data_IF_214261273014
#
_entry.id   IF_214261273014
#
_cell.length_a   1.000
_cell.length_b   1.000
_cell.length_c   1.000
_cell.angle_alpha   90.00
_cell.angle_beta   90.00
_cell.angle_gamma   90.00
#
_symmetry.space_group_name_H-M   'P 1'
#
loop_
_entity.id
_entity.type
_entity.pdbx_description
1 polymer ?
#
# COMPACT_ATOMS: atom_id res chain seq x y z
N UNK A 1 1.40 20.82 -58.36
CA UNK A 1 0.78 20.19 -57.12
C UNK A 1 1.67 20.24 -55.66
N UNK A 2 1.30 21.22 -54.82
CA UNK A 2 1.83 20.78 -53.07
C UNK A 2 1.19 19.92 -52.60
N UNK A 3 1.67 19.01 -52.08
CA UNK A 3 1.83 18.18 -50.69
C UNK A 3 1.85 18.86 -49.31
N UNK A 4 0.86 19.38 -48.79
CA UNK A 4 1.06 19.60 -47.10
C UNK A 4 1.06 18.40 -46.44
N UNK A 5 2.08 18.35 -45.78
CA UNK A 5 2.64 17.09 -44.76
C UNK A 5 1.84 17.70 -43.42
N UNK A 6 0.90 17.17 -42.99
CA UNK A 6 0.13 17.01 -41.47
C UNK A 6 1.08 16.82 -41.01
N UNK A 7 1.58 17.42 -39.94
CA UNK A 7 2.66 16.11 -39.20
C UNK A 7 1.09 16.00 -37.65
N UNK A 8 1.19 14.84 -37.38
CA UNK A 8 0.71 14.37 -36.64
C UNK A 8 1.79 14.92 -35.20
N UNK A 9 1.44 15.56 -34.15
CA UNK A 9 1.70 15.73 -32.94
C UNK A 9 1.11 14.71 -32.32
N UNK A 10 1.51 13.14 -31.81
CA UNK A 10 1.10 12.43 -30.91
C UNK A 10 1.60 13.12 -29.26
N UNK A 11 0.36 13.54 -29.05
CA UNK A 11 0.72 13.79 -27.53
C UNK A 11 0.59 12.47 -26.59
N UNK A 12 2.00 12.05 -26.26
CA UNK A 12 1.93 11.24 -25.31
C UNK A 12 1.51 11.68 -23.68
N UNK A 13 0.43 10.78 -23.49
CA UNK A 13 0.14 11.26 -21.93
C UNK A 13 1.43 10.31 -21.65
N UNK A 14 2.14 10.98 -20.60
CA UNK A 14 3.15 10.65 -19.77
C UNK A 14 1.94 9.73 -18.57
N UNK A 15 1.66 8.81 -18.03
CA UNK A 15 1.05 8.70 -16.98
C UNK A 15 2.03 8.42 -16.23
N UNK A 16 1.59 9.80 -14.79
CA UNK A 16 2.97 9.99 -14.26
C UNK A 16 2.72 9.11 -12.94
N UNK A 17 3.43 8.84 -12.64
CA UNK A 17 3.60 7.80 -11.60
C UNK A 17 3.29 7.82 -10.15
N UNK A 18 2.44 7.54 -9.33
CA UNK A 18 1.90 7.81 -7.83
C UNK A 18 2.91 7.96 -7.23
N UNK A 19 2.79 9.51 -6.41
CA UNK A 19 3.74 9.34 -5.21
C UNK A 19 3.32 8.98 -3.75
N UNK A 20 3.80 8.10 -3.31
CA UNK A 20 4.06 7.78 -1.53
C UNK A 20 5.20 8.77 -0.99
N UNK A 21 3.99 9.85 -0.18
CA UNK A 21 4.79 10.19 0.36
C UNK A 21 5.22 9.55 1.68
N UNK A 22 6.48 9.03 2.14
CA UNK A 22 6.68 8.75 3.31
C UNK A 22 6.88 9.66 4.41
N UNK A 23 6.01 9.96 5.41
CA UNK A 23 6.23 11.19 6.82
C UNK A 23 6.49 10.31 8.09
N UNK A 24 7.93 11.32 8.34
CA UNK A 24 8.46 11.11 9.67
C UNK A 24 7.79 11.63 11.00
N UNK A 25 7.27 12.42 10.70
CA UNK A 25 6.36 13.32 11.63
C UNK A 25 6.26 12.80 12.90
N UNK A 26 5.92 11.41 13.06
CA UNK A 26 5.02 11.18 14.02
C UNK A 26 6.13 9.55 14.91
N UNK A 27 7.14 9.73 14.01
CA UNK A 27 8.22 8.77 14.37
C UNK A 27 8.99 8.93 16.03
N UNK A 28 8.19 9.47 16.45
CA UNK A 28 8.40 9.77 18.03
C UNK A 28 9.56 8.87 18.95
N UNK A 29 9.62 7.36 18.57
CA UNK A 29 10.53 6.45 18.63
C UNK A 29 12.04 6.61 18.40
N UNK A 30 11.80 7.41 17.14
CA UNK A 30 13.05 7.95 16.28
C UNK A 30 13.87 6.63 15.97
N UNK A 31 13.11 5.56 15.34
CA UNK A 31 13.48 4.19 14.40
C UNK A 31 13.96 4.58 13.01
N UNK A 32 13.52 5.87 12.04
CA UNK A 32 14.22 5.80 11.20
C UNK A 32 15.57 6.80 11.44
N UNK A 33 16.05 6.57 12.51
CA UNK A 33 17.67 7.24 12.72
C UNK A 33 18.37 7.42 11.56
N UNK A 34 18.51 6.38 10.80
CA UNK A 34 19.79 6.62 10.24
C UNK A 34 19.18 6.45 8.20
N UNK A 35 19.92 6.90 7.14
CA UNK A 35 19.98 6.55 5.89
C UNK A 35 19.75 5.91 5.08
N UNK A 36 20.40 4.28 5.85
CA UNK A 36 20.50 3.39 5.76
C UNK A 36 18.65 2.74 5.52
N UNK A 37 17.60 2.92 7.02
CA UNK A 37 16.15 3.00 7.27
C UNK A 37 15.35 3.73 6.41
N UNK A 38 15.70 4.77 6.48
CA UNK A 38 15.00 5.63 5.38
C UNK A 38 15.26 4.92 4.13
N UNK A 39 16.28 4.72 3.62
CA UNK A 39 16.13 4.43 1.67
C UNK A 39 15.19 3.16 2.10
N UNK A 40 15.25 2.06 3.26
CA UNK A 40 14.75 0.94 2.80
C UNK A 40 13.19 1.11 2.84
N UNK A 41 12.48 1.88 3.42
CA UNK A 41 11.41 2.23 3.45
C UNK A 41 10.91 3.40 2.10
N UNK A 42 11.59 4.27 1.94
CA UNK A 42 11.09 4.85 0.97
C UNK A 42 11.42 4.10 -0.64
N UNK A 43 11.93 3.38 -0.76
CA UNK A 43 12.14 2.14 -1.98
C UNK A 43 10.59 1.33 -1.90
N UNK A 44 10.73 1.02 -0.70
CA UNK A 44 9.29 0.12 -1.05
C UNK A 44 8.13 0.83 -1.46
N UNK A 45 7.93 2.50 -0.81
CA UNK A 45 7.16 3.35 -1.33
C UNK A 45 7.38 3.57 -3.19
N UNK A 46 8.42 3.91 -3.37
CA UNK A 46 8.57 3.95 -5.01
C UNK A 46 8.29 2.59 -5.77
N UNK A 47 8.55 1.43 -5.12
CA UNK A 47 7.87 -0.04 -5.89
C UNK A 47 6.55 0.49 -6.37
N UNK A 48 5.86 0.32 -5.26
CA UNK A 48 4.29 0.38 -5.35
C UNK A 48 4.04 1.66 -6.25
N UNK A 49 4.39 2.81 -6.03
CA UNK A 49 4.31 4.55 -6.51
C UNK A 49 4.51 4.08 -8.01
N UNK A 50 5.59 3.14 -8.54
CA UNK A 50 6.25 3.16 -9.57
C UNK A 50 5.40 2.06 -10.72
N UNK A 51 4.36 1.16 -10.19
CA UNK A 51 3.54 0.12 -10.53
C UNK A 51 2.23 0.71 -10.44
N UNK A 52 1.37 1.33 -9.82
CA UNK A 52 -0.07 2.30 -9.26
C UNK A 52 0.07 3.43 -10.55
N UNK A 53 -1.14 3.27 -11.27
CA UNK A 53 -1.53 4.54 -12.07
C UNK A 53 -2.48 5.49 -12.39
N UNK A 54 -3.17 5.30 -11.12
CA UNK A 54 -4.14 5.71 -10.54
C UNK A 54 -3.81 7.33 -10.67
N UNK A 55 -4.63 8.11 -11.45
CA UNK A 55 -5.17 9.59 -11.05
C UNK A 55 -5.61 9.98 -10.00
N UNK A 56 -4.96 10.00 -8.67
CA UNK A 56 -5.81 10.39 -7.72
C UNK A 56 -5.44 11.96 -7.33
N UNK A 57 -6.95 12.78 -6.94
CA UNK A 57 -7.60 14.05 -7.14
C UNK A 57 -6.63 14.41 -5.58
N UNK A 58 -6.22 15.93 -5.65
CA UNK A 58 -5.99 16.12 -4.60
C UNK A 58 -6.94 16.22 -3.45
N UNK A 59 -6.96 16.50 -2.09
CA UNK A 59 -7.65 16.63 -1.43
C UNK A 59 -7.11 18.03 -0.57
N UNK A 60 -8.15 19.36 -0.75
CA UNK A 60 -8.01 20.77 -0.14
C UNK A 60 -9.05 21.45 -0.30
N UNK A 61 -9.19 21.46 1.17
CA UNK A 61 -10.73 22.29 1.90
C UNK A 61 -10.93 23.11 0.93
N UNK A 62 -10.09 24.15 0.55
CA UNK A 62 -10.03 25.60 -0.23
C UNK A 62 -10.70 25.21 -1.82
N UNK A 63 -10.41 24.40 -2.26
CA UNK A 63 -11.31 23.60 -3.82
C UNK A 63 -13.10 23.56 -3.60
N UNK A 64 -13.58 23.25 -1.83
CA UNK A 64 -14.72 23.28 -1.35
C UNK A 64 -15.23 24.27 -0.45
N UNK A 65 -15.42 25.53 -0.59
CA UNK A 65 -15.89 26.58 0.30
C UNK A 65 -16.46 26.06 1.12
N UNK A 66 -16.26 26.53 2.50
CA UNK A 66 -17.58 25.42 3.84
C UNK A 66 -17.45 24.49 4.16
N UNK A 67 -16.64 23.69 3.33
CA UNK A 67 -16.99 22.12 3.92
C UNK A 67 -14.82 22.04 4.93
N UNK A 68 -14.91 21.30 5.27
CA UNK A 68 -13.53 20.57 6.11
C UNK A 68 -13.38 19.07 6.05
N UNK A 69 -12.44 18.73 6.85
CA UNK A 69 -12.14 17.39 7.23
C UNK A 69 -10.97 17.11 8.57
N UNK A 70 -11.02 16.57 8.63
CA UNK A 70 -10.28 15.65 9.24
C UNK A 70 -9.41 14.47 9.43
N UNK A 71 -7.60 14.14 8.83
CA UNK A 71 -7.66 13.16 8.78
C UNK A 71 -6.82 12.21 9.93
N UNK A 72 -7.42 10.97 10.11
CA UNK A 72 -7.68 10.34 11.38
C UNK A 72 -6.73 9.24 10.42
N UNK A 73 -5.09 9.20 10.88
CA UNK A 73 -4.44 8.03 11.06
C UNK A 73 -3.97 7.31 12.23
N UNK A 74 -3.32 5.96 12.53
CA UNK A 74 -2.84 5.60 13.53
C UNK A 74 -1.49 6.07 13.73
N UNK A 75 -1.47 6.60 14.86
CA UNK A 75 0.29 7.35 15.38
C UNK A 75 1.20 5.90 15.33
N UNK A 76 2.32 6.35 14.47
CA UNK A 76 2.60 4.90 14.02
C UNK A 76 3.88 4.40 15.26
N UNK A 77 4.22 5.64 15.90
CA UNK A 77 4.65 5.22 17.33
C UNK A 77 4.20 4.84 18.87
N UNK A 78 2.60 4.77 18.92
CA UNK A 78 2.14 4.94 20.10
C UNK A 78 0.86 3.82 19.93
N UNK A 79 0.48 3.58 18.47
CA UNK A 79 -0.98 3.20 17.90
C UNK A 79 -2.03 4.25 18.26
N UNK A 80 -2.03 5.59 19.05
CA UNK A 80 -3.03 5.96 19.41
C UNK A 80 -3.71 6.70 17.99
N UNK A 81 -5.03 6.95 17.87
CA UNK A 81 -5.34 7.52 16.58
C UNK A 81 -4.94 9.13 16.45
N UNK A 82 -4.59 9.65 15.72
CA UNK A 82 -4.30 11.15 15.06
C UNK A 82 -5.57 12.25 14.85
N UNK A 83 -5.53 13.06 14.91
CA UNK A 83 -6.72 13.64 14.40
C UNK A 83 -5.61 15.27 13.85
N UNK A 84 -5.66 15.18 12.42
CA UNK A 84 -4.96 16.05 11.80
C UNK A 84 -5.90 16.86 10.73
N UNK A 85 -6.42 18.31 11.21
CA UNK A 85 -7.74 18.66 10.85
C UNK A 85 -7.15 19.28 9.25
N UNK A 86 -8.16 20.12 8.56
CA UNK A 86 -7.65 19.88 6.97
C UNK A 86 -6.24 19.77 6.32
N UNK A 87 -6.11 18.53 6.75
CA UNK A 87 -4.32 18.05 5.94
C UNK A 87 -4.49 18.42 4.45
N UNK A 88 -3.78 18.85 3.37
CA UNK A 88 -3.82 18.81 2.20
C UNK A 88 -3.06 17.94 1.68
N UNK A 89 -3.78 17.14 0.58
CA UNK A 89 -3.32 16.13 0.15
C UNK A 89 -3.36 16.16 -1.72
N UNK A 90 -1.73 16.05 -1.94
CA UNK A 90 -1.60 16.63 -3.36
C UNK A 90 -2.19 15.47 -4.35
N UNK A 91 -2.48 16.26 -5.47
CA UNK A 91 -2.94 15.31 -6.58
C UNK A 91 -1.85 13.66 -6.64
N UNK A 92 -1.66 12.63 -7.35
CA UNK A 92 -1.62 11.43 -7.27
C UNK A 92 -0.14 11.64 -6.34
N UNK A 93 -0.65 11.30 -4.82
CA UNK A 93 -0.09 11.51 -3.39
C UNK A 93 -0.75 11.20 -2.58
N UNK A 94 -0.54 10.03 -2.12
CA UNK A 94 -0.68 8.91 -0.82
C UNK A 94 0.21 9.46 0.21
N UNK A 95 -0.18 9.67 1.58
CA UNK A 95 0.22 10.22 2.43
C UNK A 95 0.51 9.07 3.59
N UNK A 96 2.41 8.45 3.91
CA UNK A 96 1.84 7.47 4.77
C UNK A 96 2.83 7.48 6.08
N UNK A 97 2.26 7.86 7.21
CA UNK A 97 3.44 8.11 8.57
C UNK A 97 3.49 6.96 8.87
N UNK A 98 5.24 6.70 9.25
CA UNK A 98 6.04 5.70 9.26
C UNK A 98 6.56 6.12 10.66
N UNK A 99 6.79 4.48 11.67
CA UNK A 99 7.55 4.79 12.82
C UNK A 99 7.64 3.20 13.44
N UNK A 100 8.17 3.21 14.75
CA UNK A 100 8.26 1.76 15.60
C UNK A 100 7.57 2.33 17.01
N UNK A 101 6.61 0.84 17.32
CA UNK A 101 6.56 0.66 18.75
C UNK A 101 7.19 -0.96 19.04
N UNK A 102 7.08 -0.95 20.42
CA UNK A 102 6.58 -2.71 20.61
C UNK A 102 4.90 -3.44 20.33
N UNK A 103 5.26 -3.98 19.34
CA UNK A 103 4.23 -5.06 18.70
C UNK A 103 3.79 -6.00 20.05
N UNK A 104 2.57 -6.48 19.74
CA UNK A 104 2.10 -8.03 20.76
C UNK A 104 2.61 -9.33 19.82
N UNK A 105 3.26 -9.90 21.16
CA UNK A 105 3.80 -11.74 20.21
C UNK A 105 4.61 -11.30 19.04
N UNK A 106 4.17 -12.00 18.05
CA UNK A 106 5.13 -12.69 16.94
C UNK A 106 5.51 -11.45 15.95
N UNK A 107 4.11 -10.18 16.15
CA UNK A 107 4.06 -9.08 15.27
C UNK A 107 4.71 -8.33 14.72
N UNK A 108 5.17 -8.51 13.45
CA UNK A 108 6.67 -7.33 13.26
C UNK A 108 6.11 -6.18 12.53
N UNK A 109 5.40 -5.73 12.10
CA UNK A 109 4.45 -5.04 11.78
C UNK A 109 3.09 -4.72 11.96
N UNK A 110 2.41 -3.26 11.56
CA UNK A 110 1.09 -3.20 11.52
C UNK A 110 0.85 -1.81 10.27
N UNK A 111 0.08 -2.28 9.27
CA UNK A 111 -0.15 -1.11 8.60
C UNK A 111 -1.58 -1.39 8.14
N UNK A 112 -1.60 -0.03 7.66
CA UNK A 112 -3.18 0.03 7.12
C UNK A 112 -3.52 1.57 6.76
N UNK A 113 -4.48 1.83 5.11
CA UNK A 113 -5.57 2.69 4.95
C UNK A 113 -5.74 3.43 6.67
N UNK A 114 -5.68 5.26 6.66
CA UNK A 114 -6.32 6.07 7.84
C UNK A 114 -7.57 6.38 7.22
N UNK A 115 -8.51 6.52 8.46
CA UNK A 115 -9.65 6.69 8.60
C UNK A 115 -9.65 8.57 8.15
N UNK A 116 -11.11 8.75 8.11
CA UNK A 116 -11.59 10.58 8.25
C UNK A 116 -12.94 10.78 8.85
N UNK A 117 -12.76 11.82 9.14
CA UNK A 117 -14.29 13.04 9.06
C UNK A 117 -14.21 13.95 9.13
N UNK A 118 -15.74 14.62 8.53
CA UNK A 118 -15.65 15.86 7.66
C UNK A 118 -16.94 16.21 7.59
N UNK A 119 -17.20 18.05 7.14
CA UNK A 119 -17.94 18.49 7.23
C UNK A 119 -18.08 19.09 5.83
N UNK A 120 -19.62 19.02 5.09
CA UNK A 120 -19.50 19.91 3.68
C UNK A 120 -20.51 19.29 3.04
N UNK A 121 -20.83 18.88 1.82
CA UNK A 121 -21.51 18.42 0.81
C UNK A 121 -20.87 17.51 -0.08
N UNK A 122 -21.66 16.30 -0.37
CA UNK A 122 -21.59 15.32 -1.18
C UNK A 122 -20.33 15.55 -2.14
N UNK A 123 -20.40 16.30 -3.21
CA UNK A 123 -19.06 16.63 -3.93
C UNK A 123 -17.31 16.22 -3.03
N UNK A 124 -17.88 16.71 -1.60
CA UNK A 124 -16.31 16.77 -1.13
C UNK A 124 -16.16 15.43 -0.55
N UNK A 125 -17.37 15.08 0.25
CA UNK A 125 -17.03 13.54 0.44
C UNK A 125 -16.82 12.68 -0.77
N UNK A 126 -17.14 12.76 -1.51
CA UNK A 126 -16.99 11.97 -3.11
C UNK A 126 -15.45 12.57 -3.22
N UNK A 127 -14.63 13.82 -3.04
CA UNK A 127 -13.33 13.80 -3.43
C UNK A 127 -12.45 13.72 -2.00
N UNK A 128 -13.16 13.44 -0.64
CA UNK A 128 -12.05 12.62 0.08
C UNK A 128 -11.99 11.11 0.05
N UNK A 129 -13.04 10.41 0.03
CA UNK A 129 -13.11 8.81 0.02
C UNK A 129 -12.74 8.54 -1.41
N UNK A 130 -13.47 8.90 -2.59
CA UNK A 130 -12.94 8.55 -3.85
C UNK A 130 -12.03 9.41 -4.84
N UNK A 131 -11.44 10.36 -4.82
CA UNK A 131 -10.54 11.12 -5.05
C UNK A 131 -10.02 11.05 -6.62
N UNK A 132 -11.38 11.11 -7.19
CA UNK A 132 -12.01 10.79 -8.59
C UNK A 132 -12.41 9.33 -8.87
N UNK A 133 -12.16 8.47 -8.64
CA UNK A 133 -12.66 7.00 -8.68
C UNK A 133 -14.32 7.09 -7.88
N UNK A 134 -15.09 6.67 -9.20
CA UNK A 134 -16.38 6.35 -8.88
C UNK A 134 -16.66 4.85 -8.17
N UNK A 135 -15.66 4.07 -8.76
CA UNK A 135 -15.59 2.81 -7.94
C UNK A 135 -15.38 3.19 -6.54
N UNK A 136 -14.94 3.93 -5.64
CA UNK A 136 -14.38 3.54 -4.46
C UNK A 136 -15.40 4.83 -3.73
N UNK A 137 -16.58 5.31 -4.39
CA UNK A 137 -17.59 6.26 -3.23
C UNK A 137 -19.27 5.74 -3.96
N UNK A 138 -19.23 4.29 -4.28
CA UNK A 138 -20.32 4.17 -3.95
C UNK A 138 -20.28 3.02 -2.76
N UNK A 139 -21.43 2.42 -2.32
CA UNK A 139 -21.77 1.38 -1.15
C UNK A 139 -20.87 0.57 -0.98
N UNK A 140 -20.36 0.21 0.20
CA UNK A 140 -18.67 -1.04 0.76
C UNK A 140 -19.04 -2.11 -0.25
N UNK A 141 -20.70 -2.68 0.13
CA UNK A 141 -21.16 -3.64 -0.61
C UNK A 141 -20.71 -3.98 -2.20
N UNK A 142 -20.65 -2.79 -2.99
CA UNK A 142 -20.66 -2.46 -4.13
C UNK A 142 -18.69 -1.80 -4.61
N UNK A 143 -18.24 -1.24 -3.80
CA UNK A 143 -17.10 -0.74 -4.37
C UNK A 143 -16.30 -1.75 -5.33
N UNK A 144 -15.30 -0.67 -5.96
CA UNK A 144 -14.99 -1.92 -6.73
C UNK A 144 -13.06 -1.47 -7.16
N UNK A 145 -13.30 0.00 -6.21
CA UNK A 145 -11.99 0.50 -6.56
C UNK A 145 -11.61 0.90 -4.57
N UNK A 146 -10.25 1.32 -4.86
CA UNK A 146 -10.08 1.40 -3.53
C UNK A 146 -8.75 2.90 -3.80
N UNK A 147 -9.74 4.64 -3.07
CA UNK A 147 -8.57 5.50 -3.31
C UNK A 147 -8.13 6.06 -1.79
N UNK A 148 -7.49 5.50 -1.49
CA UNK A 148 -6.98 5.99 0.05
C UNK A 148 -6.09 7.59 -0.08
N UNK A 149 -6.64 8.29 0.85
CA UNK A 149 -5.70 9.45 1.27
C UNK A 149 -3.82 9.34 1.58
N UNK A 150 -3.93 8.52 2.67
CA UNK A 150 -3.30 8.00 3.53
C UNK A 150 -3.22 6.88 4.13
N UNK A 151 -2.08 6.52 4.67
CA UNK A 151 -2.16 5.50 5.95
C UNK A 151 -0.83 5.79 6.78
N UNK A 152 -0.97 4.57 7.62
CA UNK A 152 0.40 4.39 8.95
C UNK A 152 0.98 3.11 9.27
N UNK A 153 2.08 2.72 9.22
CA UNK A 153 2.77 2.03 9.44
C UNK A 153 3.44 2.35 10.72
N UNK A 154 3.64 0.65 11.11
CA UNK A 154 3.99 0.72 12.61
C UNK A 154 5.28 -0.15 12.40
N UNK A 155 6.33 -0.17 13.03
CA UNK A 155 7.04 -1.75 13.33
C UNK A 155 7.78 -1.98 14.50
N UNK A 156 7.74 -3.31 14.28
CA UNK A 156 8.01 -3.77 16.03
C UNK A 156 8.88 -2.92 16.40
N UNK A 157 9.49 -2.57 17.64
CA UNK A 157 10.57 -1.42 18.19
C UNK A 157 11.72 -2.53 18.74
N UNK A 158 11.13 -3.79 19.05
CA UNK A 158 11.90 -4.46 19.87
C UNK A 158 12.97 -5.69 18.91
N UNK A 159 11.85 -5.80 17.78
CA UNK A 159 12.86 -6.82 16.71
C UNK A 159 14.33 -6.18 16.17
N UNK A 160 15.27 -7.46 16.32
CA UNK A 160 15.85 -7.00 15.32
C UNK A 160 15.87 -6.86 14.08
N UNK A 161 16.22 -5.69 13.22
CA UNK A 161 16.29 -5.98 11.94
C UNK A 161 17.10 -5.73 10.98
N UNK A 162 16.92 -6.11 9.95
CA UNK A 162 18.12 -6.61 8.73
C UNK A 162 17.39 -5.75 7.77
N UNK A 163 18.17 -4.59 7.49
CA UNK A 163 17.94 -3.10 6.19
C UNK A 163 18.75 -3.75 4.85
N UNK A 164 19.80 -4.44 5.09
CA UNK A 164 20.18 -4.81 3.82
C UNK A 164 19.78 -5.05 2.70
N UNK A 165 20.02 -4.64 1.54
CA UNK A 165 19.16 -5.12 0.70
C UNK A 165 20.26 -6.25 -0.11
N UNK A 166 21.52 -6.66 0.30
CA UNK A 166 22.66 -7.06 -0.62
C UNK A 166 23.25 -7.81 -0.13
N UNK A 167 22.96 -8.08 1.62
CA UNK A 167 23.72 -8.66 2.51
C UNK A 167 22.37 -9.68 3.50
N UNK A 168 23.50 -10.96 3.43
CA UNK A 168 22.37 -11.78 4.24
C UNK A 168 22.85 -11.78 5.85
N UNK A 169 22.07 -10.52 6.76
CA UNK A 169 22.59 -10.08 7.92
C UNK A 169 21.43 -11.08 9.18
N UNK A 170 21.96 -10.97 10.12
CA UNK A 170 20.93 -11.46 11.45
C UNK A 170 19.83 -10.87 11.45
N UNK A 171 18.66 -11.18 11.90
CA UNK A 171 17.05 -10.35 11.73
C UNK A 171 16.25 -10.48 10.95
N UNK A 172 14.91 -9.83 11.18
CA UNK A 172 13.87 -9.87 10.39
C UNK A 172 14.28 -8.60 8.96
N UNK A 173 14.51 -9.79 7.95
CA UNK A 173 14.76 -8.68 6.92
C UNK A 173 13.15 -7.53 6.58
N UNK A 174 13.71 -6.62 6.88
CA UNK A 174 12.92 -4.82 6.81
C UNK A 174 11.87 -4.99 5.62
N UNK A 175 12.40 -4.73 4.45
CA UNK A 175 11.97 -4.81 3.20
C UNK A 175 10.95 -5.33 3.14
N UNK A 176 10.57 -6.42 3.34
CA UNK A 176 9.72 -7.50 3.37
C UNK A 176 8.35 -7.40 4.05
N UNK A 177 8.62 -7.46 5.13
CA UNK A 177 7.99 -6.83 6.28
C UNK A 177 7.61 -5.53 5.74
N UNK A 178 8.15 -4.16 5.20
CA UNK A 178 7.43 -2.98 4.83
C UNK A 178 6.71 -3.28 3.16
N UNK A 179 6.91 -4.14 2.39
CA UNK A 179 6.26 -4.17 1.15
C UNK A 179 4.88 -4.47 1.82
N UNK A 180 4.74 -6.02 2.92
CA UNK A 180 3.50 -6.48 3.21
C UNK A 180 2.70 -4.98 3.87
N UNK A 181 3.34 -4.31 4.74
CA UNK A 181 2.36 -3.52 5.84
C UNK A 181 1.85 -2.07 4.27
N UNK A 182 2.59 -2.48 3.37
CA UNK A 182 2.57 -0.91 2.64
C UNK A 182 1.20 -1.53 1.98
N UNK A 183 1.62 -2.89 1.43
CA UNK A 183 -0.13 -3.59 0.53
C UNK A 183 -1.11 -3.56 1.24
N UNK A 184 -1.29 -3.43 2.83
CA UNK A 184 -2.24 -2.97 3.39
C UNK A 184 -2.94 -1.90 3.80
N UNK A 185 -1.87 -0.53 3.49
CA UNK A 185 -2.27 0.64 3.46
C UNK A 185 -2.70 1.06 1.59
N UNK A 186 -2.34 0.12 0.69
CA UNK A 186 -2.93 0.42 -0.58
C UNK A 186 -4.26 -0.48 -0.62
N UNK A 187 -4.90 -1.09 0.19
CA UNK A 187 -6.07 -2.03 0.32
C UNK A 187 -6.42 -3.43 0.08
N UNK A 188 -5.13 -3.95 0.03
CA UNK A 188 -4.73 -5.97 -0.08
C UNK A 188 -5.14 -5.90 1.48
N UNK A 189 -6.26 -7.07 1.83
CA UNK A 189 -6.99 -7.35 2.74
C UNK A 189 -7.48 -6.07 3.55
N UNK A 190 -7.67 -4.99 3.31
CA UNK A 190 -8.17 -4.30 4.18
C UNK A 190 -8.96 -3.47 3.24
N UNK A 191 -9.22 -2.91 1.67
CA UNK A 191 -10.41 -1.92 1.11
C UNK A 191 -11.59 -3.39 0.73
N UNK A 192 -12.82 -2.30 1.42
CA UNK A 192 -14.05 -3.00 0.59
C UNK A 192 -13.87 -3.89 -0.54
N UNK A 193 -13.37 -3.17 -1.98
CA UNK A 193 -13.18 -3.75 -2.82
C UNK A 193 -12.76 -5.05 -2.96
N UNK A 194 -10.96 -5.11 -2.20
CA UNK A 194 -10.83 -6.14 -1.83
C UNK A 194 -11.68 -7.50 -1.04
N UNK A 195 -12.34 -6.93 -0.07
CA UNK A 195 -13.45 -7.58 0.67
C UNK A 195 -14.62 -8.70 -0.32
N UNK A 196 -14.92 -7.73 -1.32
CA UNK A 196 -16.11 -7.62 -2.31
C UNK A 196 -15.78 -9.02 -3.36
N UNK A 197 -14.12 -9.32 -3.85
CA UNK A 197 -13.51 -10.25 -4.67
C UNK A 197 -13.63 -11.65 -3.62
N UNK A 198 -13.55 -11.49 -1.81
CA UNK A 198 -13.76 -12.74 -1.33
C UNK A 198 -15.11 -13.98 -1.60
N UNK A 199 -15.45 -14.91 -1.84
CA UNK A 199 -16.01 -15.75 -1.58
C UNK A 199 -15.94 -17.68 -1.03
N UNK A 200 -16.85 -17.38 -0.06
CA UNK A 200 -15.93 -19.10 0.19
C UNK A 200 -14.76 -19.05 0.70
N UNK A 201 -14.26 -17.59 1.39
CA UNK A 201 -12.76 -18.17 1.79
C UNK A 201 -11.71 -18.25 0.61
N UNK A 202 -11.96 -17.82 -0.73
CA UNK A 202 -11.07 -17.80 -2.13
C UNK A 202 -11.63 -16.11 -2.52
N UNK A 203 -9.99 -15.82 -3.50
CA UNK A 203 -9.97 -14.94 -3.25
C UNK A 203 -10.61 -14.81 -4.97
N UNK A 204 -11.77 -14.25 -5.85
CA UNK A 204 -12.34 -14.42 -6.73
C UNK A 204 -11.54 -13.27 -7.99
N UNK A 205 -10.78 -12.50 -7.61
CA UNK A 205 -9.83 -10.96 -8.54
C UNK A 205 -9.47 -12.30 -9.63
N UNK A 206 -9.72 -11.57 -10.91
CA UNK A 206 -9.25 -11.93 -12.28
C UNK A 206 -7.75 -12.39 -12.57
N UNK A 207 -6.82 -11.71 -12.16
CA UNK A 207 -5.89 -11.47 -12.06
C UNK A 207 -5.27 -12.23 -11.15
N UNK A 208 -5.25 -12.33 -10.05
CA UNK A 208 -4.77 -12.90 -9.22
C UNK A 208 -5.35 -14.98 -9.37
N UNK A 209 -6.47 -15.15 -9.53
CA UNK A 209 -6.85 -16.27 -10.38
C UNK A 209 -5.68 -16.70 -11.56
N UNK A 210 -5.32 -15.67 -12.27
CA UNK A 210 -4.17 -15.88 -13.44
C UNK A 210 -2.86 -16.34 -12.70
N UNK A 211 -2.64 -15.68 -12.00
CA UNK A 211 -0.95 -15.55 -11.95
C UNK A 211 -0.94 -16.58 -10.49
N UNK A 212 -2.28 -17.33 -9.78
CA UNK A 212 -2.06 -18.43 -9.01
C UNK A 212 -2.65 -19.63 -9.81
N UNK A 213 -3.36 -19.74 -11.14
CA UNK A 213 -3.18 -20.97 -12.03
C UNK A 213 -4.61 -21.01 -11.25
N UNK A 214 -4.97 -20.56 -9.75
CA UNK A 214 -6.68 -21.15 -9.38
C UNK A 214 -6.55 -19.89 -8.95
N UNK A 215 -8.24 -19.50 -7.81
CA UNK A 215 -8.63 -18.96 -7.13
C UNK A 215 -7.87 -19.64 -6.16
N UNK A 216 -7.32 -18.32 -5.61
CA UNK A 216 -6.58 -18.37 -4.05
C UNK A 216 -7.14 -18.33 -2.99
N UNK A 217 -7.20 -19.02 -2.27
CA UNK A 217 -7.38 -19.09 -0.95
C UNK A 217 -6.91 -17.86 0.02
N UNK A 218 -7.94 -17.80 0.99
CA UNK A 218 -7.79 -16.36 1.83
C UNK A 218 -7.91 -17.48 2.98
N UNK A 219 -7.25 -15.75 4.35
CA UNK A 219 -7.14 -16.97 5.62
C UNK A 219 -8.64 -16.09 5.98
N UNK A 220 -9.36 -16.91 7.46
CA UNK A 220 -10.21 -16.55 8.04
C UNK A 220 -10.07 -14.46 8.70
N UNK A 221 -11.34 -14.22 8.08
CA UNK A 221 -11.07 -12.70 8.04
C UNK A 221 -10.46 -12.03 6.93
N UNK A 222 -9.94 -12.87 5.60
CA UNK A 222 -10.02 -12.25 4.47
C UNK A 222 -8.92 -11.33 4.47
N UNK A 223 -8.18 -10.89 5.29
CA UNK A 223 -6.68 -9.94 5.49
C UNK A 223 -5.76 -10.51 4.87
N UNK A 224 -5.55 -11.57 4.76
CA UNK A 224 -4.60 -12.41 3.79
C UNK A 224 -4.60 -13.38 2.93
N UNK A 225 -3.97 -13.83 2.01
CA UNK A 225 -3.46 -15.09 1.12
C UNK A 225 -3.76 -15.95 2.19
N UNK A 226 -4.40 -17.61 1.39
CA UNK A 226 -3.80 -18.71 2.53
C UNK A 226 -3.08 -19.26 2.35
N UNK A 227 -2.15 -20.13 3.25
CA UNK A 227 -0.99 -19.96 3.71
C UNK A 227 -0.13 -21.35 2.09
N UNK A 228 -1.16 -22.09 1.27
CA UNK A 228 -1.22 -22.86 -0.06
C UNK A 228 -0.71 -21.70 -1.34
N UNK A 229 -0.91 -20.99 -1.01
CA UNK A 229 -0.12 -19.95 -1.97
C UNK A 229 0.67 -19.59 -2.43
N UNK A 230 0.81 -20.04 -3.53
CA UNK A 230 3.15 -20.23 -4.02
C UNK A 230 2.51 -19.08 -4.80
N UNK A 231 4.07 -18.82 -5.08
CA UNK A 231 4.53 -17.82 -6.40
C UNK A 231 4.91 -18.65 -7.39
N UNK A 232 4.97 -18.15 -8.43
CA UNK A 232 5.81 -18.25 -9.52
C UNK A 232 7.20 -17.54 -9.44
N UNK A 233 8.38 -17.60 -10.31
CA UNK A 233 9.02 -16.47 -9.97
C UNK A 233 8.89 -15.00 -10.63
N UNK A 234 9.41 -14.80 -9.20
CA UNK A 234 9.22 -12.98 -9.39
C UNK A 234 10.85 -12.64 -9.64
N UNK A 235 11.12 -11.52 -10.22
CA UNK A 235 12.17 -10.79 -10.93
C UNK A 235 12.13 -9.57 -9.65
N UNK A 236 13.04 -9.93 -8.85
CA UNK A 236 12.87 -9.18 -7.35
C UNK A 236 13.03 -7.53 -7.97
N UNK A 237 12.15 -6.92 -8.00
CA UNK A 237 12.00 -5.45 -8.13
C UNK A 237 13.51 -4.79 -7.61
N UNK A 238 14.33 -5.49 -6.83
CA UNK A 238 15.43 -5.11 -6.20
C UNK A 238 16.45 -6.06 -6.87
N UNK A 239 16.51 -6.64 -7.89
CA UNK A 239 17.40 -7.38 -8.36
C UNK A 239 17.96 -8.82 -8.10
N UNK A 240 16.84 -9.13 -7.60
CA UNK A 240 16.88 -10.61 -7.09
C UNK A 240 15.78 -11.54 -7.52
N UNK A 241 16.39 -12.75 -7.64
CA UNK A 241 15.65 -13.96 -8.37
C UNK A 241 14.93 -14.97 -7.02
N UNK A 242 14.18 -15.72 -6.96
CA UNK A 242 13.60 -16.24 -6.18
C UNK A 242 13.32 -17.30 -6.87
N UNK A 243 13.22 -18.97 -6.21
CA UNK A 243 12.43 -20.15 -6.39
C UNK A 243 11.14 -20.12 -6.91
N UNK A 244 10.52 -20.85 -7.07
CA UNK A 244 8.94 -21.14 -7.58
C UNK A 244 8.64 -21.62 -6.53
N UNK A 245 8.94 -21.58 -5.05
CA UNK A 245 8.30 -22.21 -4.39
C UNK A 245 8.37 -20.77 -2.89
N UNK A 246 8.79 -19.79 -3.46
CA UNK A 246 8.97 -18.81 -2.60
C UNK A 246 7.30 -18.32 -2.20
N UNK A 247 7.42 -18.39 -0.81
CA UNK A 247 5.80 -17.76 -0.09
C UNK A 247 5.04 -16.44 -0.77
N UNK A 248 4.10 -16.18 -0.91
CA UNK A 248 3.46 -14.75 -1.09
C UNK A 248 3.97 -14.12 -0.31
N UNK A 249 4.00 -12.81 -0.29
CA UNK A 249 4.13 -11.70 0.43
C UNK A 249 2.90 -11.51 1.68
N UNK A 250 1.90 -11.11 1.21
CA UNK A 250 0.51 -11.14 1.53
C UNK A 250 0.00 -13.03 2.28
N UNK A 251 1.06 -13.45 2.85
CA UNK A 251 0.82 -14.28 3.71
C UNK A 251 0.82 -14.17 5.38
N UNK A 252 -0.33 -14.13 6.04
CA UNK A 252 -0.49 -14.03 7.23
C UNK A 252 0.64 -14.45 8.54
N UNK A 253 1.70 -15.11 8.02
CA UNK A 253 3.15 -15.42 8.71
C UNK A 253 4.18 -15.74 7.71
N UNK A 254 4.84 -14.76 8.08
CA UNK A 254 6.17 -14.95 7.75
C UNK A 254 7.27 -15.71 8.47
N UNK A 255 7.48 -17.12 7.69
CA UNK A 255 8.36 -18.40 8.38
C UNK A 255 9.79 -17.79 8.21
N UNK A 256 10.20 -17.01 7.93
CA UNK A 256 11.28 -16.20 7.88
C UNK A 256 12.04 -15.39 9.10
N UNK A 257 12.96 -16.49 9.21
CA UNK A 257 14.21 -15.67 10.42
C UNK A 257 15.33 -15.18 9.73
N UNK A 258 14.92 -14.22 9.12
CA UNK A 258 16.17 -13.66 8.10
C UNK A 258 16.89 -13.94 7.29
N UNK A 259 16.98 -15.24 7.00
CA UNK A 259 18.31 -16.02 5.67
C UNK A 259 17.50 -15.58 4.12
N UNK A 260 16.09 -15.75 4.25
CA UNK A 260 15.48 -15.28 3.06
C UNK A 260 14.26 -13.79 2.26
N UNK A 261 15.01 -13.47 1.05
CA UNK A 261 14.27 -12.09 0.78
C UNK A 261 13.13 -12.59 0.36
N UNK A 262 12.03 -11.97 0.85
CA UNK A 262 10.74 -12.30 0.24
C UNK A 262 10.28 -10.93 -0.75
N UNK A 263 9.80 -11.08 -1.61
CA UNK A 263 9.20 -9.90 -2.56
C UNK A 263 8.12 -9.90 -2.83
N UNK A 264 7.69 -8.71 -3.40
CA UNK A 264 6.16 -8.74 -3.85
C UNK A 264 6.10 -9.54 -5.01
N UNK A 265 5.40 -10.88 -4.98
CA UNK A 265 5.15 -11.56 -6.14
C UNK A 265 3.55 -11.29 -7.25
N UNK A 266 3.56 -11.69 -8.60
CA UNK A 266 2.90 -11.47 -9.46
C UNK A 266 1.06 -11.58 -8.69
N UNK A 267 0.85 -12.75 -7.77
CA UNK A 267 -0.48 -13.01 -7.29
C UNK A 267 -0.05 -11.67 -6.01
N UNK A 268 0.76 -11.09 -5.72
CA UNK A 268 0.15 -9.78 -4.30
C UNK A 268 -0.17 -8.68 -5.02
N UNK A 269 0.92 -8.60 -6.55
CA UNK A 269 0.64 -7.45 -7.33
C UNK A 269 -0.78 -7.35 -7.69
N UNK A 270 -1.55 -8.74 -8.26
CA UNK A 270 -2.63 -9.09 -8.99
C UNK A 270 -3.81 -8.56 -7.90
N UNK A 271 -3.82 -8.54 -6.40
CA UNK A 271 -4.28 -8.16 -6.04
C UNK A 271 -4.67 -6.42 -5.39
N UNK A 272 -3.78 -5.39 -5.84
CA UNK A 272 -4.31 -4.65 -5.70
C UNK A 272 -5.06 -4.20 -6.95
#
# INVERSE_FOLDING_TARGET
>A
MKFSALAFIAITHQVSALTIKIDYTYDTSNFFNTPEKKIAIEMVAKFYGDLIKDNLLRIDPADFPGSSWTANPTHPATGATLSIPNLIVPEKTIIVYVGARILSGSTLGIGGPAGWGGSGFQPWFDRIEGRGSAGATVAPASQTDHSPWGGSISFDADSTWNFSLTQNQAGFEFISVALHEMGHVLGIGTADSWQNKISEAIFTGAAATRSNGTAPPVQSGGGHFGGTSLVSDVFGSFGRTHGTSTPVLMLASSTDNGSNFVVASDLDLAGL
#
